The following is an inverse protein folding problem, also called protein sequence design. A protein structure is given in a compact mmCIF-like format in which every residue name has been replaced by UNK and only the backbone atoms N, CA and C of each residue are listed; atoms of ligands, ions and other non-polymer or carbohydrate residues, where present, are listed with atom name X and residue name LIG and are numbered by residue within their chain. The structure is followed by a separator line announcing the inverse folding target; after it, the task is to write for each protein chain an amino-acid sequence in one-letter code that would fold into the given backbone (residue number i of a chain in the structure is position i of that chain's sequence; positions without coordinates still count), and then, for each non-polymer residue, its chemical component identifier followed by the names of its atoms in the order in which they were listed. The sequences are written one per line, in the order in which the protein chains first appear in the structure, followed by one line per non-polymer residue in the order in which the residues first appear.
data_IF_009715878755
#
_entry.id   IF_009715878755
#
_cell.length_a   1.000
_cell.length_b   1.000
_cell.length_c   1.000
_cell.angle_alpha   90.00
_cell.angle_beta   90.00
_cell.angle_gamma   90.00
#
_symmetry.space_group_name_H-M   'P 1'
#
loop_
_entity.id
_entity.type
_entity.pdbx_description
1 polymer ?
#
# COMPACT_ATOMS: atom_id res chain seq x y z
N UNK A 1 15.47 20.33 -7.44
CA UNK A 1 14.33 20.13 -8.20
C UNK A 1 13.25 20.06 -6.98
N UNK A 2 12.11 20.60 -6.87
CA UNK A 2 10.90 19.72 -5.92
C UNK A 2 10.01 19.07 -6.65
N UNK A 3 10.06 17.88 -5.88
CA UNK A 3 8.85 16.70 -6.14
C UNK A 3 7.87 16.74 -5.13
N UNK A 4 6.98 17.24 -5.33
CA UNK A 4 5.59 17.42 -4.24
C UNK A 4 4.82 16.24 -5.05
N UNK A 5 4.54 14.99 -5.79
CA UNK A 5 3.55 14.16 -5.96
C UNK A 5 4.86 13.21 -4.87
N UNK A 6 6.32 12.99 -4.95
CA UNK A 6 6.99 12.29 -4.55
C UNK A 6 6.57 12.18 -2.96
N UNK A 7 7.10 13.90 -2.60
CA UNK A 7 6.61 14.05 -1.34
C UNK A 7 5.20 14.02 -0.41
N UNK A 8 4.63 14.25 -1.47
CA UNK A 8 2.94 13.75 -1.02
C UNK A 8 2.43 12.47 -0.79
N UNK A 9 3.13 11.43 -1.32
CA UNK A 9 2.75 10.14 -0.99
C UNK A 9 4.07 9.88 0.11
N UNK A 10 5.29 10.04 -0.06
CA UNK A 10 5.65 9.67 0.99
C UNK A 10 5.39 9.79 2.55
N UNK A 11 4.97 11.22 2.54
CA UNK A 11 4.50 11.50 3.81
C UNK A 11 3.26 10.55 4.01
N UNK A 12 2.43 10.35 2.96
CA UNK A 12 1.11 9.79 3.32
C UNK A 12 1.67 8.20 3.57
N UNK A 13 2.73 7.76 3.37
CA UNK A 13 3.67 6.13 3.85
C UNK A 13 3.76 6.72 5.54
N UNK A 14 4.44 7.98 5.67
CA UNK A 14 4.60 8.17 7.33
C UNK A 14 3.05 7.73 7.96
N UNK A 15 2.37 8.66 7.44
CA UNK A 15 0.90 8.32 8.22
C UNK A 15 0.85 6.95 8.39
N UNK A 16 0.33 6.18 7.61
CA UNK A 16 -0.10 4.88 7.42
C UNK A 16 0.89 4.02 8.22
N UNK A 17 2.50 4.07 7.95
CA UNK A 17 2.88 2.99 8.91
C UNK A 17 2.91 3.78 10.40
N UNK A 18 3.06 5.29 10.80
CA UNK A 18 2.23 5.35 11.96
C UNK A 18 1.10 4.73 12.66
N UNK A 19 0.16 4.60 12.08
CA UNK A 19 -0.80 3.79 12.50
C UNK A 19 -1.03 2.49 12.66
N UNK A 20 -0.26 2.12 11.89
CA UNK A 20 -0.03 0.58 12.05
C UNK A 20 1.36 0.28 13.18
N UNK A 21 2.06 1.12 13.37
CA UNK A 21 3.12 1.14 14.75
C UNK A 21 2.32 1.18 15.87
N UNK A 22 1.32 2.37 16.06
CA UNK A 22 0.15 2.66 17.19
C UNK A 22 -0.59 1.51 17.55
N UNK A 23 -1.15 0.74 16.38
CA UNK A 23 -1.89 -0.50 16.47
C UNK A 23 -1.25 -1.64 16.73
N UNK A 24 0.18 -1.74 17.20
CA UNK A 24 0.90 -3.31 16.92
C UNK A 24 2.10 -2.79 18.11
N UNK A 25 2.20 -1.63 19.12
CA UNK A 25 2.90 -0.89 20.21
C UNK A 25 2.68 -2.16 21.53
N UNK A 26 1.34 -2.29 21.54
CA UNK A 26 1.46 -3.29 22.62
C UNK A 26 1.88 -5.43 21.92
N UNK A 27 2.84 -5.91 22.17
CA UNK A 27 2.95 -7.31 22.27
C UNK A 27 1.98 -8.42 21.96
N UNK A 28 1.57 -9.07 21.52
CA UNK A 28 0.26 -9.98 21.38
C UNK A 28 -1.34 -9.11 21.53
N UNK A 29 -1.36 -8.52 21.12
CA UNK A 29 -2.53 -7.06 20.95
C UNK A 29 -2.41 -6.48 19.91
N UNK A 30 -3.56 -6.41 19.40
CA UNK A 30 -3.45 -5.57 18.06
C UNK A 30 -4.77 -4.41 18.51
N UNK A 31 -4.64 -2.75 18.32
CA UNK A 31 -5.42 -1.93 19.12
C UNK A 31 -6.07 -1.73 17.57
N UNK A 32 -7.26 -2.11 17.86
CA UNK A 32 -8.47 -2.12 16.45
C UNK A 32 -9.27 -1.24 16.16
N UNK A 33 -9.01 -0.17 16.77
CA UNK A 33 -9.80 1.46 16.30
C UNK A 33 -8.34 2.08 15.55
N UNK A 34 -6.96 1.93 16.04
CA UNK A 34 -5.96 2.18 14.96
C UNK A 34 -5.51 1.77 14.06
N UNK A 35 -6.07 0.15 13.81
CA UNK A 35 -5.97 -0.84 12.96
C UNK A 35 -7.19 -0.18 11.51
N UNK A 36 -7.83 -0.21 12.23
CA UNK A 36 -8.99 0.15 11.28
C UNK A 36 -8.79 1.59 11.05
N UNK A 37 -8.30 2.73 11.18
CA UNK A 37 -7.83 4.04 10.63
C UNK A 37 -6.67 3.63 9.55
N UNK A 38 -5.64 2.55 9.83
CA UNK A 38 -4.66 2.20 9.00
C UNK A 38 -5.36 1.70 7.63
N UNK A 39 -6.05 0.41 8.07
CA UNK A 39 -6.75 0.07 6.43
C UNK A 39 -7.72 1.00 5.80
N UNK A 40 -8.24 2.24 6.34
CA UNK A 40 -9.12 3.05 5.89
C UNK A 40 -7.92 3.94 5.08
N UNK A 41 -6.92 4.29 6.02
CA UNK A 41 -5.76 4.74 4.81
C UNK A 41 -4.78 4.39 3.85
N UNK A 42 -4.66 3.14 4.08
CA UNK A 42 -4.10 2.07 3.13
C UNK A 42 -5.30 2.19 2.07
N UNK A 43 -5.95 1.73 1.89
CA UNK A 43 -7.15 1.90 0.90
C UNK A 43 -7.74 2.92 0.24
N UNK A 44 -7.27 3.96 1.19
CA UNK A 44 -7.10 5.41 0.25
C UNK A 44 -6.12 5.31 -0.57
N UNK A 45 -5.18 5.19 -0.17
CA UNK A 45 -3.53 5.38 -0.88
C UNK A 45 -3.23 4.58 -2.08
N UNK A 46 -4.23 3.02 -1.67
CA UNK A 46 -4.28 2.05 -3.23
C UNK A 46 -5.12 3.32 -4.11
N UNK A 47 -6.54 3.70 -3.66
CA UNK A 47 -7.39 4.41 -4.19
C UNK A 47 -6.75 5.68 -4.93
N UNK A 48 -6.00 6.24 -4.69
CA UNK A 48 -5.67 7.47 -5.38
C UNK A 48 -4.08 7.72 -6.19
N UNK A 49 -3.77 5.91 -6.83
CA UNK A 49 -2.52 5.67 -6.89
C UNK A 49 -3.57 5.21 -8.21
N UNK A 50 -4.14 3.71 -8.14
CA UNK A 50 -4.91 3.51 -8.52
C UNK A 50 -5.81 4.21 -9.69
N UNK A 51 -6.58 5.24 -9.29
CA UNK A 51 -7.39 5.92 -10.01
C UNK A 51 -6.90 7.45 -10.48
N UNK A 52 -6.13 7.75 -9.84
CA UNK A 52 -5.48 9.20 -9.91
C UNK A 52 -4.18 9.02 -10.79
N UNK A 53 -3.55 8.77 -10.07
CA UNK A 53 -2.08 8.76 -10.46
C UNK A 53 -1.43 8.17 -11.77
N UNK A 54 -1.75 6.67 -11.45
CA UNK A 54 -1.40 5.74 -12.47
C UNK A 54 -2.37 6.09 -13.67
N UNK A 55 -3.23 6.27 -14.08
CA UNK A 55 -4.07 6.96 -15.29
C UNK A 55 -3.81 8.13 -15.66
N UNK A 56 -3.04 8.91 -15.09
CA UNK A 56 -2.74 10.40 -15.51
C UNK A 56 -1.29 10.10 -16.30
N UNK A 57 -0.55 9.05 -15.48
CA UNK A 57 0.95 8.93 -15.57
C UNK A 57 0.95 8.27 -17.33
N UNK A 58 -0.19 7.13 -17.11
CA UNK A 58 -0.15 6.32 -18.60
C UNK A 58 -0.84 7.18 -19.51
N UNK A 59 -1.97 8.15 -20.13
CA UNK A 59 -2.07 8.95 -20.49
C UNK A 59 -1.01 9.58 -20.86
N UNK A 60 0.23 9.91 -20.51
CA UNK A 60 1.35 10.78 -20.57
C UNK A 60 2.20 10.11 -21.00
N UNK A 61 2.75 8.65 -20.94
CA UNK A 61 3.47 7.52 -21.34
C UNK A 61 2.86 6.48 -21.08
N UNK A 62 2.17 5.70 -21.93
CA UNK A 62 1.05 4.38 -21.48
C UNK A 62 2.36 3.19 -22.07
N UNK A 63 3.65 3.01 -22.39
CA UNK A 63 4.82 2.30 -22.54
C UNK A 63 5.44 2.22 -21.59
N UNK A 64 5.38 3.13 -20.60
CA UNK A 64 6.28 3.43 -19.75
C UNK A 64 5.94 2.61 -18.41
N UNK A 65 4.43 3.43 -18.64
CA UNK A 65 3.18 2.81 -16.92
C UNK A 65 3.19 1.55 -17.33
N UNK A 66 2.81 0.94 -18.67
CA UNK A 66 2.57 -0.68 -18.58
C UNK A 66 3.72 -1.61 -18.51
N UNK A 67 4.78 -1.15 -18.57
CA UNK A 67 5.81 -2.00 -18.07
C UNK A 67 6.26 -1.97 -16.23
N UNK A 68 5.61 -1.11 -15.31
CA UNK A 68 5.86 -0.69 -14.19
C UNK A 68 4.80 -1.02 -13.53
N UNK A 69 3.02 -0.12 -13.86
CA UNK A 69 2.08 -0.91 -13.20
C UNK A 69 1.70 -2.27 -12.98
N UNK A 70 1.83 -3.01 -14.13
CA UNK A 70 1.53 -4.32 -13.49
C UNK A 70 2.16 -4.96 -12.00
N UNK A 71 3.04 -4.37 -11.45
CA UNK A 71 3.82 -4.94 -10.46
C UNK A 71 3.25 -4.61 -8.89
N UNK A 72 3.22 -3.05 -9.12
CA UNK A 72 2.64 -2.18 -7.95
C UNK A 72 1.14 -3.09 -7.75
N UNK A 73 0.10 -3.25 -8.91
CA UNK A 73 -0.87 -3.89 -8.42
C UNK A 73 -1.33 -4.70 -8.40
N UNK A 74 -0.52 -5.89 -8.29
CA UNK A 74 -0.22 -7.45 -7.54
C UNK A 74 -0.14 -6.88 -6.41
N UNK A 75 1.09 -6.32 -5.45
CA UNK A 75 1.27 -5.77 -4.65
C UNK A 75 -0.29 -5.41 -3.67
N UNK A 76 -0.60 -4.09 -4.38
CA UNK A 76 -1.94 -3.93 -3.87
C UNK A 76 -2.68 -4.73 -3.59
N UNK A 77 -3.52 -5.65 -4.98
CA UNK A 77 -3.73 -6.48 -4.14
C UNK A 77 -3.74 -7.50 -2.98
N UNK A 78 -2.76 -8.19 -2.68
CA UNK A 78 -1.57 -8.58 -1.74
C UNK A 78 -2.31 -8.11 -0.62
N UNK A 79 -1.83 -6.55 -0.40
CA UNK A 79 -2.04 -5.46 0.71
C UNK A 79 -3.35 -5.93 1.16
N UNK A 80 -4.30 -5.34 -0.17
CA UNK A 80 -6.00 -5.29 -0.23
C UNK A 80 -6.36 -6.62 0.53
N UNK A 81 -6.11 -8.12 0.19
CA UNK A 81 -6.22 -9.53 1.01
C UNK A 81 -6.37 -9.24 2.30
N UNK A 82 -4.90 -8.85 2.27
CA UNK A 82 -4.37 -9.00 3.75
C UNK A 82 -5.16 -8.55 4.70
N UNK A 83 -5.84 -7.28 4.54
CA UNK A 83 -7.05 -6.31 5.34
C UNK A 83 -8.40 -7.26 5.20
N UNK A 84 -8.29 -8.38 4.57
CA UNK A 84 -9.71 -9.01 4.66
C UNK A 84 -10.24 -9.83 6.24
N UNK A 85 -8.78 -10.58 6.27
CA UNK A 85 -9.00 -11.34 7.49
C UNK A 85 -9.07 -10.34 8.95
N UNK A 86 -9.58 -11.11 10.24
CA UNK A 86 -9.06 -10.61 11.99
C UNK A 86 -7.73 -10.32 11.61
N UNK A 87 -6.94 -9.27 12.32
CA UNK A 87 -5.74 -9.26 12.26
C UNK A 87 -4.80 -10.36 13.06
N UNK A 88 -3.73 -10.62 12.44
CA UNK A 88 -2.75 -11.69 13.41
C UNK A 88 -1.58 -11.02 13.34
N UNK A 89 -0.65 -11.51 14.29
CA UNK A 89 0.78 -10.93 14.35
C UNK A 89 1.53 -11.51 13.08
N UNK A 90 0.87 -12.55 12.54
CA UNK A 90 1.29 -12.94 10.79
C UNK A 90 1.20 -12.44 9.98
N UNK A 91 -0.22 -11.99 9.64
CA UNK A 91 -0.49 -11.54 8.75
C UNK A 91 -0.23 -9.60 8.73
N UNK A 92 0.37 -8.93 10.55
CA UNK A 92 0.56 -8.06 10.36
C UNK A 92 2.46 -7.98 9.84
N UNK A 93 2.95 -9.36 9.97
CA UNK A 93 4.47 -9.62 9.51
C UNK A 93 4.19 -9.30 8.27
N UNK A 94 3.44 -10.00 7.56
CA UNK A 94 3.24 -9.92 6.06
C UNK A 94 2.84 -8.48 5.63
N UNK A 95 2.31 -8.03 6.18
CA UNK A 95 1.66 -6.45 5.71
C UNK A 95 2.74 -5.80 5.64
N UNK A 96 3.56 -5.75 6.38
CA UNK A 96 5.12 -4.64 7.01
C UNK A 96 6.13 -5.10 6.20
N UNK A 97 6.23 -6.70 5.53
CA UNK A 97 7.01 -6.75 4.68
C UNK A 97 6.77 -6.27 3.63
N UNK A 98 5.53 -6.54 2.96
CA UNK A 98 5.08 -5.72 1.62
C UNK A 98 5.19 -4.30 1.54
N UNK A 99 5.14 -3.92 2.58
CA UNK A 99 4.98 -2.58 2.62
C UNK A 99 6.45 -1.88 2.39
N UNK A 100 7.23 -2.21 3.59
CA UNK A 100 8.89 -2.22 2.65
C UNK A 100 9.00 -2.33 1.62
N UNK A 101 8.90 -3.28 1.06
CA UNK A 101 9.31 -3.49 -0.39
C UNK A 101 9.02 -2.78 -1.50
N UNK A 102 7.80 -2.40 -1.20
CA UNK A 102 6.34 -1.66 -2.13
C UNK A 102 6.87 -0.08 -2.04
N UNK A 103 6.72 0.52 -0.31
CA UNK A 103 7.24 1.84 -0.55
C UNK A 103 9.05 2.14 -0.93
N UNK A 104 9.86 1.32 -0.42
CA UNK A 104 10.88 1.99 -1.41
C UNK A 104 11.23 1.60 -2.60
N UNK A 105 10.62 1.05 -3.56
CA UNK A 105 10.24 0.61 -5.40
C UNK A 105 9.56 1.94 -5.50
N UNK A 106 8.99 2.71 -4.65
CA UNK A 106 7.88 4.11 -4.92
C UNK A 106 8.89 5.30 -5.00
N UNK A 107 9.68 5.48 -3.82
CA UNK A 107 10.40 6.51 -3.09
C UNK A 107 11.82 6.60 -3.59
N UNK A 108 12.36 5.26 -3.77
CA UNK A 108 13.92 4.98 -4.33
C UNK A 108 14.07 5.96 -5.51
N UNK A 109 15.20 6.45 -5.85
CA UNK A 109 15.69 7.30 -7.20
C UNK A 109 15.35 7.03 -8.09
N UNK A 110 14.76 7.36 -8.90
CA UNK A 110 14.32 6.59 -10.16
C UNK A 110 12.55 5.44 -10.37
N UNK A 111 12.46 5.42 -8.97
CA UNK A 111 10.99 4.61 -8.80
C UNK A 111 9.73 5.28 -8.78
N UNK A 112 8.79 4.48 -8.30
CA UNK A 112 7.40 4.93 -9.31
C UNK A 112 7.04 6.25 -9.03
N UNK A 113 7.32 7.18 -8.02
CA UNK A 113 7.25 8.60 -7.71
C UNK A 113 8.06 9.15 -8.95
N UNK A 114 8.87 9.12 -9.00
CA UNK A 114 10.22 9.90 -9.51
C UNK A 114 9.64 9.66 -11.59
N UNK A 115 9.60 8.76 -11.93
CA UNK A 115 8.72 8.20 -13.46
C UNK A 115 7.17 9.37 -12.86
N UNK A 116 6.49 9.04 -12.39
CA UNK A 116 5.46 9.99 -12.35
C UNK A 116 5.17 11.45 -12.35
N UNK A 117 6.12 11.93 -11.44
CA UNK A 117 6.26 13.05 -11.24
C UNK A 117 6.80 13.99 -13.25
N UNK A 118 8.00 12.98 -13.45
CA UNK A 118 8.60 13.12 -14.72
C UNK A 118 7.41 13.57 -15.69
N UNK A 119 6.56 12.01 -15.37
CA UNK A 119 5.70 11.90 -16.72
C UNK A 119 4.27 12.86 -16.81
N UNK A 120 3.94 13.75 -14.99
CA UNK A 120 2.63 14.23 -14.94
C UNK A 120 3.06 15.75 -14.91
N UNK A 121 4.64 16.33 -15.16
CA UNK A 121 5.12 17.19 -14.73
C UNK A 121 4.17 18.86 -15.10
N UNK A 122 3.23 18.19 -16.20
CA UNK A 122 2.65 19.65 -16.76
C UNK A 122 1.16 19.87 -15.90
N UNK A 123 1.10 18.93 -15.03
CA UNK A 123 -0.59 18.38 -14.42
C UNK A 123 -0.10 18.30 -12.87
N UNK A 124 0.80 18.29 -12.53
CA UNK A 124 1.14 17.90 -11.04
C UNK A 124 0.33 18.76 -10.12
N UNK A 125 0.18 19.97 -10.11
CA UNK A 125 -0.52 21.09 -8.94
C UNK A 125 -2.20 20.75 -9.03
N UNK A 126 -2.69 20.07 -10.74
CA UNK A 126 -3.98 19.85 -10.57
C UNK A 126 -4.58 18.11 -9.84
N UNK A 127 -3.05 17.21 -10.22
CA UNK A 127 -3.03 16.16 -9.56
C UNK A 127 -2.82 16.33 -7.97
N UNK A 128 -2.58 17.14 -7.51
CA UNK A 128 -1.81 17.13 -5.79
C UNK A 128 -3.40 17.60 -5.27
N UNK A 129 -4.25 18.37 -5.95
CA UNK A 129 -5.58 18.73 -5.64
C UNK A 129 -6.56 17.46 -6.14
N UNK A 130 -6.40 16.73 -6.78
CA UNK A 130 -7.31 15.82 -7.10
C UNK A 130 -7.21 14.51 -6.24
N UNK A 131 -6.07 14.70 -5.50
CA UNK A 131 -5.39 13.49 -4.46
C UNK A 131 -5.97 13.80 -3.30
N UNK A 132 -5.69 14.93 -2.72
CA UNK A 132 -5.97 15.46 -1.55
C UNK A 132 -7.51 15.34 -1.17
N UNK A 133 -8.27 15.61 -2.26
CA UNK A 133 -9.92 15.62 -2.48
C UNK A 133 -10.72 13.66 -2.46
N UNK A 134 -9.51 12.58 -3.19
CA UNK A 134 -9.81 11.26 -2.83
C UNK A 134 -10.43 11.34 -1.33
N UNK A 135 -11.79 11.09 -1.08
CA UNK A 135 -12.25 10.38 -0.19
C UNK A 135 -11.70 8.69 0.52
N UNK A 136 -11.98 8.86 1.71
CA UNK A 136 -11.58 7.74 2.59
C UNK A 136 -12.46 6.52 1.94
N UNK A 137 -12.29 5.12 1.62
CA UNK A 137 -12.58 3.89 1.42
C UNK A 137 -13.57 3.15 2.61
N UNK A 138 -15.11 2.96 2.45
CA UNK A 138 -15.39 2.08 3.19
C UNK A 138 -15.25 1.08 3.98
N UNK A 139 -14.66 0.32 4.91
CA UNK A 139 -14.39 -0.70 5.61
C UNK A 139 -15.11 -1.43 6.28
N UNK A 140 -15.87 -3.00 5.20
CA UNK A 140 -16.43 -3.83 6.67
C UNK A 140 -15.29 -4.30 7.84
N UNK A 141 -16.10 -4.96 8.36
CA UNK A 141 -15.41 -5.80 9.65
C UNK A 141 -14.59 -6.68 9.08
N UNK A 142 -13.73 -7.03 9.77
CA UNK A 142 -12.74 -8.30 9.45
C UNK A 142 -13.59 -9.39 8.86
N UNK A 143 -13.79 -10.61 8.07
CA UNK A 143 -14.00 -11.77 7.58
C UNK A 143 -13.13 -12.70 8.53
N UNK A 144 -13.85 -13.23 9.42
CA UNK A 144 -13.19 -14.61 10.28
C UNK A 144 -13.15 -15.82 9.17
N UNK A 145 -14.18 -16.09 8.16
CA UNK A 145 -14.23 -17.10 7.61
C UNK A 145 -12.76 -17.58 6.98
N UNK A 146 -12.07 -18.79 7.01
CA UNK A 146 -11.22 -19.56 6.55
C UNK A 146 -10.47 -19.05 5.24
N UNK A 147 -11.74 -19.31 3.98
CA UNK A 147 -11.57 -18.59 2.83
C UNK A 147 -11.05 -17.53 3.06
N UNK A 148 -10.88 -16.61 3.44
CA UNK A 148 -10.30 -14.61 3.38
C UNK A 148 -8.63 -15.00 3.91
N UNK A 149 -8.16 -16.04 4.76
CA UNK A 149 -6.69 -16.08 4.57
C UNK A 149 -6.33 -17.31 3.53
N UNK A 150 -7.08 -17.81 2.94
CA UNK A 150 -6.41 -18.70 1.63
C UNK A 150 -6.16 -17.38 0.68
N UNK A 151 -7.02 -16.10 0.23
CA UNK A 151 -7.05 -15.89 -0.69
C UNK A 151 -6.59 -14.56 -0.67
N UNK A 152 -5.47 -13.93 0.64
CA UNK A 152 -4.58 -13.55 0.96
C UNK A 152 -3.24 -13.87 0.56
N UNK A 153 -3.33 -15.46 1.19
CA UNK A 153 -2.01 -16.64 0.75
C UNK A 153 -1.74 -16.38 -0.82
N UNK A 154 -3.06 -16.80 -1.84
CA UNK A 154 -2.79 -16.78 -3.03
C UNK A 154 -2.41 -15.27 -3.80
N UNK A 155 -3.08 -14.42 -3.49
CA UNK A 155 -2.69 -12.71 -3.53
C UNK A 155 -1.38 -12.59 -3.47
N UNK A 156 -0.31 -13.20 -2.28
CA UNK A 156 1.21 -12.83 -1.58
C UNK A 156 1.45 -13.52 -3.09
N UNK A 157 1.35 -14.93 -3.32
CA UNK A 157 1.91 -16.16 -4.46
C UNK A 157 1.83 -15.14 -5.40
N UNK A 158 0.74 -14.46 -6.05
CA UNK A 158 0.60 -13.98 -7.50
C UNK A 158 1.88 -12.68 -7.20
N UNK A 159 1.58 -12.28 -5.86
CA UNK A 159 2.59 -10.66 -6.04
C UNK A 159 4.52 -11.54 -5.48
N UNK A 160 4.52 -12.28 -5.67
CA UNK A 160 6.05 -12.93 -5.15
C UNK A 160 6.68 -13.51 -3.99
N UNK A 161 5.19 -13.29 -3.34
CA UNK A 161 5.65 -13.51 -1.89
C UNK A 161 5.09 -14.88 -1.02
N UNK A 162 5.70 -15.25 -0.32
CA UNK A 162 5.86 -16.46 -0.16
C UNK A 162 4.82 -16.27 1.82
N UNK A 163 3.34 -16.28 1.63
CA UNK A 163 3.26 -15.81 3.90
C UNK A 163 3.50 -16.92 4.62
N UNK A 164 3.64 -18.20 4.14
CA UNK A 164 4.69 -19.00 5.34
C UNK A 164 6.07 -18.56 5.88
N UNK A 165 6.96 -18.32 4.86
CA UNK A 165 8.15 -17.20 5.36
C UNK A 165 8.24 -16.15 6.19
N UNK A 166 7.02 -15.02 5.38
CA UNK A 166 7.11 -14.03 6.06
C UNK A 166 6.47 -13.38 7.23
N UNK A 167 5.32 -14.50 7.38
CA UNK A 167 4.85 -14.65 8.67
C UNK A 167 5.37 -15.23 9.89
N UNK A 168 6.34 -15.49 9.90
CA UNK A 168 7.20 -16.20 10.85
C UNK A 168 7.42 -14.99 11.96
N UNK A 169 7.78 -15.08 12.72
CA UNK A 169 8.34 -13.96 13.78
C UNK A 169 10.09 -14.46 13.23
N UNK A 170 10.62 -12.90 13.45
CA UNK A 170 12.58 -13.30 13.14
C UNK A 170 12.59 -13.97 14.83
N UNK A 171 13.33 -15.28 14.53
CA UNK A 171 13.84 -15.49 15.77
C UNK A 171 14.12 -15.15 16.55
N UNK A 172 13.26 -14.71 17.61
CA UNK A 172 13.84 -13.54 18.75
C UNK A 172 15.44 -13.98 19.38
N UNK A 173 16.01 -13.03 18.78
CA UNK A 173 17.58 -13.06 19.59
C UNK A 173 17.40 -12.00 20.57
#
# INVERSE_FOLDING_TARGET
MNKPLHQFFTEDHHRIEHLLNRATEQPGHIEMEYYHQFRVRLLRHIKMEEKTLFPAAKKANFKVMESLIPRFRLEHGALTALLVPPPTTSIINAIRHVLEKHDLAEEEPGGLYDVCEALTHGQTQELLQQLAAVEEVPVHPPNPAPIAIDAARRALERAGYNFDEIGKEPNGQ
#
